data_IF_838781615774
#
_entry.id   IF_838781615774
#
_cell.length_a   1.000
_cell.length_b   1.000
_cell.length_c   1.000
_cell.angle_alpha   90.00
_cell.angle_beta   90.00
_cell.angle_gamma   90.00
#
_symmetry.space_group_name_H-M   'P 1'
#
loop_
_entity.id
_entity.type
_entity.pdbx_description
1 polymer ?
#
# COMPACT_ATOMS: atom_id res chain seq x y z
N UNK A 1 10.13 36.30 1.54
CA UNK A 1 8.96 35.46 3.09
C UNK A 1 8.64 34.40 2.45
N UNK A 2 9.62 33.58 2.76
CA UNK A 2 9.84 31.66 2.23
C UNK A 2 8.14 31.41 3.19
N UNK A 3 7.40 31.11 2.38
CA UNK A 3 5.85 30.05 2.89
C UNK A 3 6.23 28.89 2.93
N UNK A 4 6.88 28.02 3.52
CA UNK A 4 6.67 26.32 3.73
C UNK A 4 5.59 25.98 3.73
N UNK A 5 5.36 25.66 2.48
CA UNK A 5 3.95 24.81 2.95
C UNK A 5 3.60 24.07 3.58
N UNK A 6 3.17 23.71 4.83
CA UNK A 6 2.89 22.97 5.99
C UNK A 6 2.91 21.37 4.95
N UNK A 7 3.36 19.91 5.02
CA UNK A 7 2.92 18.93 5.26
C UNK A 7 2.13 18.56 6.22
N UNK A 8 0.60 18.27 4.98
CA UNK A 8 -0.30 17.94 5.43
C UNK A 8 -0.75 16.18 5.21
N UNK A 9 -0.25 15.77 6.55
CA UNK A 9 -0.55 14.16 7.34
C UNK A 9 -1.75 13.36 6.45
N UNK A 10 -2.33 12.72 5.91
CA UNK A 10 -3.57 12.05 5.47
C UNK A 10 -3.89 11.32 6.69
N UNK A 11 -3.08 10.30 6.90
CA UNK A 11 -3.36 9.74 7.93
C UNK A 11 -2.95 9.79 9.65
N UNK A 12 -3.86 9.23 10.82
CA UNK A 12 -2.97 9.87 11.87
C UNK A 12 -1.88 8.49 12.26
N UNK A 13 -1.46 8.61 13.23
CA UNK A 13 0.13 7.31 13.47
C UNK A 13 -0.61 6.30 14.12
N UNK A 14 -2.00 5.88 14.54
CA UNK A 14 -3.04 4.83 14.73
C UNK A 14 -2.90 4.08 13.88
N UNK A 15 -3.91 4.97 13.11
CA UNK A 15 -3.77 3.73 11.38
C UNK A 15 -2.95 3.52 10.67
N UNK A 16 -2.12 4.13 10.70
CA UNK A 16 -0.66 3.85 10.10
C UNK A 16 -0.44 2.65 10.77
N UNK A 17 0.11 2.69 11.87
CA UNK A 17 0.33 0.99 13.11
C UNK A 17 -0.70 0.05 13.23
N UNK A 18 -1.93 0.19 12.85
CA UNK A 18 -3.01 -0.88 12.49
C UNK A 18 -2.91 -1.34 11.03
N UNK A 19 -2.15 -0.80 10.14
CA UNK A 19 -1.87 -1.43 8.56
C UNK A 19 -0.81 -1.86 8.74
N UNK A 20 0.50 -1.86 9.54
CA UNK A 20 1.47 -2.42 9.49
C UNK A 20 1.35 -4.13 10.71
N UNK A 21 0.35 -3.57 11.81
CA UNK A 21 0.22 -4.94 12.33
C UNK A 21 -0.39 -5.31 12.31
N UNK A 22 -1.95 -5.59 11.38
CA UNK A 22 -2.57 -6.40 10.69
C UNK A 22 -2.21 -7.32 9.61
N UNK A 23 -0.83 -6.80 8.70
CA UNK A 23 0.36 -7.06 7.79
C UNK A 23 0.55 -7.63 8.64
N UNK A 24 1.58 -7.74 9.66
CA UNK A 24 2.67 -8.92 9.85
C UNK A 24 1.76 -9.55 10.82
N UNK A 25 0.49 -9.49 10.95
CA UNK A 25 -0.11 -10.89 11.85
C UNK A 25 -0.64 -12.12 10.70
N UNK A 26 -1.26 -11.35 9.61
CA UNK A 26 -1.26 -11.94 8.18
C UNK A 26 -0.30 -13.18 7.86
N UNK A 27 0.97 -11.78 7.68
CA UNK A 27 2.28 -12.75 7.26
C UNK A 27 2.25 -14.25 8.01
N UNK A 28 2.78 -14.13 9.61
CA UNK A 28 2.69 -14.74 10.38
C UNK A 28 1.96 -15.92 10.56
N UNK A 29 0.53 -16.01 10.98
CA UNK A 29 -0.44 -16.62 9.85
C UNK A 29 -0.26 -17.85 9.20
N UNK A 30 0.29 -16.93 8.05
CA UNK A 30 0.68 -17.54 6.48
C UNK A 30 1.89 -18.89 6.82
N UNK A 31 2.93 -18.09 7.85
CA UNK A 31 4.20 -18.92 8.40
C UNK A 31 3.90 -20.01 8.34
N UNK A 32 2.94 -19.72 10.32
CA UNK A 32 2.80 -21.17 10.94
C UNK A 32 1.70 -22.00 10.11
N UNK A 33 0.86 -21.52 9.24
CA UNK A 33 0.61 -22.67 8.74
C UNK A 33 1.28 -23.17 7.24
N UNK A 34 2.22 -22.97 7.28
CA UNK A 34 3.26 -23.46 6.09
C UNK A 34 4.26 -24.41 6.80
N UNK A 35 4.49 -23.73 8.33
CA UNK A 35 4.96 -24.86 9.53
C UNK A 35 4.13 -26.21 9.56
N UNK A 36 3.02 -26.01 10.14
CA UNK A 36 2.57 -27.44 10.24
C UNK A 36 2.21 -28.17 9.48
N UNK A 37 1.76 -27.75 8.11
CA UNK A 37 1.39 -28.41 7.03
C UNK A 37 2.94 -29.72 6.82
N UNK A 38 2.19 -30.88 6.67
CA UNK A 38 2.93 -32.28 6.14
C UNK A 38 3.38 -32.92 5.03
N UNK A 39 3.67 -31.49 4.25
CA UNK A 39 4.38 -31.90 2.79
C UNK A 39 5.44 -31.54 2.77
N UNK A 40 6.06 -31.70 1.46
CA UNK A 40 7.48 -31.93 0.57
C UNK A 40 7.70 -30.51 0.84
N UNK A 41 8.92 -30.22 0.95
CA UNK A 41 9.73 -29.08 1.03
C UNK A 41 9.61 -28.19 -0.54
N UNK A 42 9.31 -28.60 -1.65
CA UNK A 42 8.72 -27.87 -3.66
C UNK A 42 7.66 -27.42 -3.33
N UNK A 43 6.60 -28.24 -2.43
CA UNK A 43 5.27 -27.49 -2.52
C UNK A 43 4.76 -26.89 -1.69
N UNK A 44 5.57 -26.76 -0.29
CA UNK A 44 5.81 -25.97 0.83
C UNK A 44 6.22 -24.10 -0.58
N UNK A 45 7.38 -24.87 -1.03
CA UNK A 45 8.51 -23.44 -1.87
C UNK A 45 7.05 -22.44 -2.57
N UNK A 46 6.42 -23.21 -3.32
CA UNK A 46 5.42 -23.49 -4.78
C UNK A 46 4.29 -21.86 -3.77
N UNK A 47 3.77 -22.72 -2.22
CA UNK A 47 2.89 -21.38 -1.65
C UNK A 47 3.53 -20.43 -1.17
N UNK A 48 4.54 -20.34 -0.63
CA UNK A 48 5.51 -19.55 -0.62
C UNK A 48 5.57 -17.96 -1.25
N UNK A 49 5.96 -18.90 -2.69
CA UNK A 49 6.26 -18.17 -3.86
C UNK A 49 4.72 -17.15 -4.42
N UNK A 50 3.89 -17.63 -4.38
CA UNK A 50 2.46 -17.49 -4.68
C UNK A 50 2.49 -16.45 -3.73
N UNK A 51 2.07 -16.47 -2.70
CA UNK A 51 1.58 -15.66 -1.45
C UNK A 51 2.77 -14.38 -1.31
N UNK A 52 4.24 -14.21 -1.68
CA UNK A 52 4.87 -13.38 -1.73
C UNK A 52 4.35 -12.53 -3.07
N UNK A 53 4.68 -12.71 -4.05
CA UNK A 53 3.72 -12.53 -5.41
C UNK A 53 2.67 -11.80 -5.39
N UNK A 54 1.59 -12.44 -4.99
CA UNK A 54 0.08 -11.73 -4.44
C UNK A 54 0.47 -10.75 -3.67
N UNK A 55 1.20 -10.66 -2.49
CA UNK A 55 1.30 -9.58 -1.73
C UNK A 55 2.01 -8.06 -2.65
N UNK A 56 3.06 -8.56 -2.92
CA UNK A 56 3.88 -8.09 -4.17
C UNK A 56 3.02 -6.79 -5.06
N UNK A 57 2.05 -8.11 -5.74
CA UNK A 57 1.19 -7.16 -6.54
C UNK A 57 0.39 -6.41 -5.91
N UNK A 58 -0.16 -6.92 -4.83
CA UNK A 58 -1.29 -5.89 -4.23
C UNK A 58 -0.70 -4.45 -3.60
N UNK A 59 0.62 -4.74 -3.08
CA UNK A 59 0.99 -3.31 -2.77
C UNK A 59 1.28 -2.54 -3.71
N UNK A 60 1.62 -3.26 -4.98
CA UNK A 60 1.86 -2.45 -6.25
C UNK A 60 0.54 -1.59 -6.54
N UNK A 61 -0.67 -2.49 -7.27
CA UNK A 61 -1.63 -1.98 -7.43
C UNK A 61 -2.68 -0.80 -6.55
N UNK A 62 -2.50 -1.03 -5.48
CA UNK A 62 -2.51 0.03 -4.72
C UNK A 62 -1.84 1.02 -4.36
N UNK A 63 -0.54 1.40 -4.76
CA UNK A 63 0.12 2.23 -5.10
C UNK A 63 -0.04 2.95 -6.29
N UNK A 64 -0.39 2.14 -7.46
CA UNK A 64 -0.80 2.64 -8.73
C UNK A 64 -2.28 3.12 -8.62
N UNK A 65 -2.85 3.02 -8.04
CA UNK A 65 -4.47 3.47 -7.80
C UNK A 65 -4.15 4.98 -6.78
N UNK A 66 -3.78 4.95 -5.81
CA UNK A 66 -3.35 6.07 -5.31
C UNK A 66 -2.80 6.42 -6.01
N UNK A 67 -1.92 6.58 -6.59
CA UNK A 67 -1.05 7.52 -7.52
C UNK A 67 -2.46 7.94 -8.51
N UNK A 68 -2.66 6.99 -9.22
CA UNK A 68 -3.74 7.73 -10.06
C UNK A 68 -4.86 9.08 -9.91
N UNK A 69 -5.02 8.85 -8.15
CA UNK A 69 -6.34 9.72 -7.68
C UNK A 69 -5.61 10.92 -7.25
N UNK A 70 -3.96 10.75 -6.55
CA UNK A 70 -3.26 11.97 -6.55
C UNK A 70 -3.24 13.03 -7.69
N UNK A 71 -3.14 12.60 -9.10
CA UNK A 71 -2.05 12.75 -10.17
C UNK A 71 -4.01 13.60 -10.58
N UNK A 72 -4.78 12.88 -10.30
CA UNK A 72 -6.53 13.64 -10.77
C UNK A 72 -6.47 15.05 -10.43
N UNK A 73 -6.54 14.64 -8.55
CA UNK A 73 -6.85 15.51 -7.61
C UNK A 73 -5.70 17.07 -8.61
N UNK A 74 -4.93 16.40 -8.59
CA UNK A 74 -3.81 17.57 -9.10
C UNK A 74 -3.57 18.34 -10.44
N UNK A 75 -4.47 17.77 -11.13
CA UNK A 75 -4.79 18.05 -12.92
C UNK A 75 -5.92 18.85 -12.43
N UNK A 76 -7.23 18.01 -11.84
CA UNK A 76 -8.19 19.56 -11.61
C UNK A 76 -7.70 20.98 -10.52
N UNK A 77 -7.04 20.67 -9.99
CA UNK A 77 -6.28 22.32 -9.12
C UNK A 77 -5.60 22.84 -10.32
N UNK A 78 -5.23 22.32 -11.27
CA UNK A 78 -4.59 23.18 -11.94
C UNK A 78 -5.44 23.82 -13.35
N UNK A 79 -6.57 22.79 -13.37
CA UNK A 79 -7.82 24.10 -14.87
C UNK A 79 -8.06 24.42 -13.60
N UNK A 80 -8.70 25.10 -12.80
CA UNK A 80 -9.86 25.19 -11.60
C UNK A 80 -8.77 26.76 -11.90
N UNK A 81 -7.47 26.76 -10.99
CA UNK A 81 -6.19 27.61 -11.72
C UNK A 81 -6.12 28.62 -12.60
N UNK A 82 -6.04 28.33 -13.62
CA UNK A 82 -6.31 28.38 -15.03
C UNK A 82 -7.62 29.04 -15.51
N UNK A 83 -9.05 28.79 -14.63
CA UNK A 83 -10.15 29.50 -14.89
C UNK A 83 -9.89 30.47 -14.06
N UNK A 84 -9.24 30.76 -13.00
CA UNK A 84 -9.47 32.09 -12.00
C UNK A 84 -8.65 32.99 -12.59
N UNK A 85 -7.99 32.65 -13.65
CA UNK A 85 -7.11 33.48 -14.07
C UNK A 85 -7.55 34.28 -15.75
N UNK A 86 -8.61 33.51 -16.37
CA UNK A 86 -8.94 34.24 -17.24
C UNK A 86 -10.51 35.09 -16.75
#
# INVERSE_FOLDING_TARGET
MNKVKKKVYRNTTSFNMMAWASFAFFVILMLVGLYTLKEPLMVKGYYLMGCVGLISSSFTVSKVVRDNQEDEENYNKLIAQQTFEQ
#
